data_IF_605347597098
#
_entry.id   IF_605347597098
#
_cell.length_a   1.000
_cell.length_b   1.000
_cell.length_c   1.000
_cell.angle_alpha   90.00
_cell.angle_beta   90.00
_cell.angle_gamma   90.00
#
_symmetry.space_group_name_H-M   'P 1'
#
loop_
_entity.id
_entity.type
_entity.pdbx_description
1 polymer ?
#
# COMPACT_ATOMS: atom_id res chain seq x y z
N UNK A 1 13.80 22.18 14.48
CA UNK A 1 12.97 21.33 13.89
C UNK A 1 13.27 20.06 14.45
N UNK A 2 12.56 18.51 14.55
CA UNK A 2 13.08 17.45 15.06
C UNK A 2 12.95 16.96 12.71
N UNK A 3 14.27 16.85 12.69
CA UNK A 3 14.40 16.09 11.30
C UNK A 3 14.05 14.71 11.55
N UNK A 4 13.11 14.24 11.35
CA UNK A 4 13.29 12.58 11.04
C UNK A 4 14.18 12.06 10.16
N UNK A 5 15.11 11.67 10.78
CA UNK A 5 16.49 11.18 10.09
C UNK A 5 15.49 9.64 9.08
N UNK A 6 16.78 9.66 8.41
CA UNK A 6 17.05 7.72 8.34
C UNK A 6 16.35 6.93 9.51
N UNK A 7 17.76 7.13 10.27
CA UNK A 7 17.63 6.19 11.44
C UNK A 7 16.58 6.43 12.40
N UNK A 8 15.94 7.24 12.60
CA UNK A 8 14.64 6.87 13.26
C UNK A 8 13.58 6.62 12.29
N UNK A 9 13.57 6.32 11.38
CA UNK A 9 12.66 5.43 10.64
C UNK A 9 12.77 4.13 10.54
N UNK A 10 14.21 3.66 10.19
CA UNK A 10 15.03 2.66 10.83
C UNK A 10 14.08 1.69 12.16
N UNK A 11 14.13 2.71 13.11
CA UNK A 11 14.12 2.24 14.39
C UNK A 11 12.43 1.93 14.45
N UNK A 12 11.85 2.78 14.32
CA UNK A 12 10.55 2.29 14.14
C UNK A 12 10.14 1.48 12.88
N UNK A 13 10.22 1.15 11.78
CA UNK A 13 10.41 0.13 11.16
C UNK A 13 10.44 -1.20 11.73
N UNK A 14 11.91 -1.35 12.26
CA UNK A 14 11.89 -2.29 13.68
C UNK A 14 11.70 -2.67 14.89
N UNK A 15 10.82 -1.59 14.98
CA UNK A 15 9.79 -1.85 16.54
C UNK A 15 8.60 -2.69 15.98
N UNK A 16 7.98 -1.85 14.21
CA UNK A 16 6.53 -2.40 13.88
C UNK A 16 6.83 -3.79 13.63
N UNK A 17 8.29 -4.48 12.73
CA UNK A 17 8.51 -5.68 12.42
C UNK A 17 8.32 -6.16 13.87
N UNK A 18 9.07 -6.10 15.01
CA UNK A 18 8.77 -6.67 16.09
C UNK A 18 7.43 -7.28 16.21
N UNK A 19 6.64 -5.65 16.84
CA UNK A 19 5.54 -6.19 16.87
C UNK A 19 4.46 -6.76 15.93
N UNK A 20 4.08 -6.70 14.62
CA UNK A 20 3.52 -7.42 13.61
C UNK A 20 4.44 -8.31 13.17
N UNK A 21 5.34 -8.49 13.29
CA UNK A 21 6.26 -9.87 12.45
C UNK A 21 6.50 -9.30 11.08
N UNK A 22 7.23 -9.64 10.38
CA UNK A 22 7.84 -9.11 9.19
C UNK A 22 7.46 -9.54 7.71
N UNK A 23 6.43 -10.70 8.06
CA UNK A 23 5.65 -11.73 7.34
C UNK A 23 3.95 -10.59 7.35
N UNK A 24 4.10 -9.97 8.15
CA UNK A 24 2.28 -9.21 8.07
C UNK A 24 2.63 -8.06 7.60
N UNK A 25 3.82 -7.14 7.47
CA UNK A 25 3.64 -6.33 7.03
C UNK A 25 3.52 -5.90 5.26
N UNK A 26 4.47 -6.96 4.27
CA UNK A 26 4.71 -6.99 3.32
C UNK A 26 2.43 -7.88 3.05
N UNK A 27 2.28 -8.91 3.82
CA UNK A 27 0.74 -9.69 3.74
C UNK A 27 -0.22 -8.22 3.57
N UNK A 28 -0.40 -7.38 4.46
CA UNK A 28 -1.02 -6.30 4.32
C UNK A 28 -1.29 -5.44 3.11
N UNK A 29 0.34 -5.19 2.82
CA UNK A 29 1.07 -4.50 1.74
C UNK A 29 -0.01 -4.79 0.20
N UNK A 30 0.45 -6.17 0.04
CA UNK A 30 -0.53 -7.06 -1.02
C UNK A 30 -1.96 -6.97 -1.07
N UNK A 31 -2.17 -7.18 0.26
CA UNK A 31 -3.99 -7.16 1.04
C UNK A 31 -4.42 -5.92 -0.09
N UNK A 32 -3.55 -4.67 0.37
CA UNK A 32 -4.12 -3.27 -0.02
C UNK A 32 -3.65 -3.05 -1.43
N UNK A 33 -2.59 -3.29 -1.88
CA UNK A 33 -2.51 -3.25 -3.28
C UNK A 33 -3.20 -3.80 -4.58
N UNK A 34 -3.57 -5.24 -4.35
CA UNK A 34 -4.85 -5.54 -4.80
C UNK A 34 -6.05 -5.11 -4.60
N UNK A 35 -6.20 -4.74 -3.53
CA UNK A 35 -7.49 -3.78 -3.92
C UNK A 35 -7.54 -2.44 -3.95
N UNK A 36 -7.01 -1.51 -4.04
CA UNK A 36 -5.89 -0.23 -5.39
C UNK A 36 -6.47 -0.93 -6.32
N UNK A 37 -5.58 -1.88 -6.74
CA UNK A 37 -5.75 -2.07 -8.40
C UNK A 37 -6.50 -2.70 -9.16
N UNK A 38 -7.70 -3.17 -8.14
CA UNK A 38 -9.24 -3.73 -8.24
C UNK A 38 -10.00 -1.92 -8.78
N UNK A 39 -10.22 -1.09 -7.67
CA UNK A 39 -10.62 -0.09 -7.70
C UNK A 39 -10.37 0.88 -9.05
N UNK A 40 -9.06 0.89 -9.35
CA UNK A 40 -8.45 1.69 -10.32
C UNK A 40 -9.29 1.17 -11.64
N UNK A 41 -9.07 -0.29 -11.62
CA UNK A 41 -9.72 -1.18 -12.94
C UNK A 41 -10.86 -0.56 -13.29
N UNK A 42 -12.14 -0.78 -11.68
CA UNK A 42 -13.55 -0.47 -12.23
C UNK A 42 -13.57 0.93 -12.29
N UNK A 43 -12.60 1.69 -11.91
CA UNK A 43 -12.79 3.14 -12.28
C UNK A 43 -12.84 3.47 -14.12
N UNK A 44 -11.31 2.84 -14.08
CA UNK A 44 -10.90 2.95 -15.88
C UNK A 44 -12.58 2.27 -16.85
N UNK A 45 -12.72 1.40 -16.82
CA UNK A 45 -13.77 0.52 -17.12
C UNK A 45 -15.34 1.27 -17.01
N UNK A 46 -15.46 1.71 -15.79
CA UNK A 46 -16.66 2.88 -15.55
C UNK A 46 -16.85 4.24 -16.18
N UNK A 47 -15.12 4.75 -16.43
CA UNK A 47 -14.82 6.18 -17.39
C UNK A 47 -14.91 5.33 -19.36
N UNK A 48 -14.89 4.66 -19.37
CA UNK A 48 -14.62 4.37 -20.81
C UNK A 48 -16.08 3.98 -21.13
N UNK A 49 -16.42 5.51 -22.25
CA UNK A 49 -18.04 5.28 -22.62
C UNK A 49 -18.06 4.19 -23.70
N UNK A 50 -19.10 3.41 -23.31
CA UNK A 50 -19.81 2.28 -24.37
C UNK A 50 -19.46 2.34 -25.43
N UNK A 51 -18.41 2.62 -25.97
CA UNK A 51 -18.01 2.74 -28.00
C UNK A 51 -18.52 1.27 -28.10
N UNK A 52 -19.46 1.07 -28.50
CA UNK A 52 -20.38 -0.54 -29.01
C UNK A 52 -20.80 0.03 -30.10
N UNK A 53 -19.99 -0.40 -31.39
CA UNK A 53 -20.41 -0.32 -32.70
C UNK A 53 -22.26 -0.68 -32.84
#
# INVERSE_FOLDING_TARGET
>A
MPNVGMGEMLIIGVVGLLLFGANRIPEVARSLGRSVNAFKSGLKEGLEPDEKP
#
